data_IF_371534263370
#
_entry.id   IF_371534263370
#
_cell.length_a   1.000
_cell.length_b   1.000
_cell.length_c   1.000
_cell.angle_alpha   90.00
_cell.angle_beta   90.00
_cell.angle_gamma   90.00
#
_symmetry.space_group_name_H-M   'P 1'
#
loop_
_entity.id
_entity.type
_entity.pdbx_description
1 polymer ?
#
# COMPACT_ATOMS: atom_id res chain seq x y z
N UNK A 1 -11.96 -25.24 -1.08
CA UNK A 1 -10.54 -25.01 -0.39
C UNK A 1 -9.88 -25.56 0.40
N UNK A 2 -9.03 -25.67 1.02
CA UNK A 2 -8.09 -26.17 2.04
C UNK A 2 -8.36 -25.52 3.78
N UNK A 3 -8.91 -26.44 4.80
CA UNK A 3 -9.01 -25.74 5.97
C UNK A 3 -7.88 -25.19 7.11
N UNK A 4 -6.58 -24.52 6.01
CA UNK A 4 -5.33 -24.33 6.74
C UNK A 4 -4.41 -25.20 5.95
N UNK A 5 -3.16 -24.30 5.76
CA UNK A 5 -1.58 -24.61 5.47
C UNK A 5 -0.63 -24.52 6.59
N UNK A 6 -0.13 -25.43 7.35
CA UNK A 6 0.92 -24.88 7.43
C UNK A 6 2.50 -25.54 7.04
N UNK A 7 3.57 -24.72 6.35
CA UNK A 7 4.59 -25.64 5.51
C UNK A 7 5.83 -25.25 6.63
N UNK A 8 6.34 -26.50 6.55
CA UNK A 8 7.26 -26.92 7.74
C UNK A 8 8.48 -26.81 6.40
N UNK A 9 8.41 -27.42 5.25
CA UNK A 9 9.93 -27.48 4.43
C UNK A 9 9.43 -26.26 3.46
N UNK A 10 9.68 -26.84 1.72
CA UNK A 10 9.22 -25.52 0.74
C UNK A 10 8.23 -25.85 0.32
N UNK A 11 7.37 -25.39 0.08
CA UNK A 11 5.80 -25.04 -1.01
C UNK A 11 6.29 -24.55 -2.57
N UNK A 12 6.94 -24.81 -3.40
CA UNK A 12 7.12 -24.05 -4.88
C UNK A 12 5.64 -24.03 -5.66
N UNK A 13 5.09 -23.15 -6.53
CA UNK A 13 4.43 -23.19 -7.59
C UNK A 13 5.12 -23.77 -8.41
N UNK A 14 4.13 -24.88 -9.27
CA UNK A 14 5.13 -25.17 -10.68
C UNK A 14 4.81 -23.68 -11.62
N UNK A 15 5.75 -23.46 -12.48
CA UNK A 15 5.67 -22.21 -13.31
C UNK A 15 5.68 -22.79 -15.51
N UNK A 16 4.87 -23.94 -15.48
CA UNK A 16 4.36 -24.71 -16.41
C UNK A 16 3.30 -24.42 -16.98
N UNK A 17 2.02 -23.72 -16.02
CA UNK A 17 0.75 -23.88 -16.22
C UNK A 17 0.39 -22.54 -15.01
N UNK A 18 -1.18 -21.50 -15.49
CA UNK A 18 -1.72 -21.21 -14.36
C UNK A 18 -2.35 -22.18 -13.12
N UNK A 19 -1.98 -21.66 -11.90
CA UNK A 19 -1.95 -22.41 -10.35
C UNK A 19 -3.08 -21.32 -9.55
N UNK A 20 -4.23 -22.33 -8.70
CA UNK A 20 -4.76 -21.59 -7.63
C UNK A 20 -4.66 -22.24 -6.57
N UNK A 21 -4.34 -21.64 -5.17
CA UNK A 21 -4.79 -22.16 -3.92
C UNK A 21 -5.68 -21.63 -3.42
N UNK A 22 -6.57 -22.43 -3.23
CA UNK A 22 -7.34 -21.94 -1.94
C UNK A 22 -7.44 -22.33 -0.78
N UNK A 23 -7.56 -21.46 0.36
CA UNK A 23 -6.89 -22.29 1.43
C UNK A 23 -7.54 -20.80 2.72
N UNK A 24 -8.45 -21.54 3.82
CA UNK A 24 -8.14 -20.28 5.18
C UNK A 24 -7.01 -19.31 5.20
N UNK A 25 -6.33 -20.50 5.86
CA UNK A 25 -4.83 -20.11 5.89
C UNK A 25 -3.77 -20.58 5.86
N UNK A 26 -2.56 -19.60 5.89
CA UNK A 26 -1.01 -20.51 5.51
C UNK A 26 -0.42 -19.92 6.51
N UNK A 27 -0.16 -20.97 7.32
CA UNK A 27 1.53 -20.83 8.15
C UNK A 27 2.72 -21.37 8.24
N UNK A 28 3.36 -20.48 7.78
CA UNK A 28 4.99 -20.62 7.51
C UNK A 28 6.00 -20.33 8.27
N UNK A 29 6.75 -21.83 8.26
CA UNK A 29 7.94 -22.20 9.05
C UNK A 29 9.08 -22.30 8.08
N UNK A 30 8.58 -23.05 7.03
CA UNK A 30 9.80 -23.25 6.07
C UNK A 30 9.45 -21.72 4.93
N UNK A 31 9.63 -22.66 3.41
CA UNK A 31 9.43 -21.85 2.34
C UNK A 31 8.26 -22.06 1.77
N UNK A 32 7.19 -21.35 1.31
CA UNK A 32 6.48 -20.68 0.70
C UNK A 32 6.97 -19.87 -1.25
N UNK A 33 7.18 -20.51 -1.89
CA UNK A 33 8.16 -19.82 -3.11
C UNK A 33 6.93 -19.92 -4.24
N UNK A 34 6.29 -18.72 -5.24
CA UNK A 34 5.87 -18.65 -6.31
C UNK A 34 6.98 -17.52 -7.05
N UNK A 35 7.86 -18.36 -7.60
CA UNK A 35 8.84 -17.27 -8.51
C UNK A 35 10.41 -17.10 -7.21
N UNK A 36 10.93 -16.78 -7.64
CA UNK A 36 12.32 -15.96 -7.26
C UNK A 36 12.34 -14.94 -7.80
N UNK A 37 13.94 -13.91 -7.12
CA UNK A 37 14.21 -12.64 -7.96
C UNK A 37 15.15 -13.27 -9.26
N UNK A 38 15.58 -13.91 -9.04
CA UNK A 38 16.35 -14.22 -10.33
C UNK A 38 15.96 -15.07 -11.27
N UNK A 39 14.47 -15.59 -11.23
CA UNK A 39 13.90 -16.80 -11.77
C UNK A 39 12.56 -16.08 -11.56
N UNK A 40 11.63 -15.15 -12.23
CA UNK A 40 10.27 -14.85 -11.67
C UNK A 40 9.21 -15.63 -11.88
N UNK A 41 8.15 -15.85 -11.50
CA UNK A 41 7.16 -16.79 -11.99
C UNK A 41 6.45 -15.55 -13.48
N UNK A 42 5.78 -16.87 -14.66
CA UNK A 42 5.62 -16.51 -15.90
C UNK A 42 3.93 -16.16 -16.23
N UNK A 43 3.91 -18.03 -15.66
CA UNK A 43 2.05 -17.86 -15.59
C UNK A 43 1.47 -17.60 -14.22
N UNK A 44 0.00 -17.49 -14.39
CA UNK A 44 -1.02 -16.87 -13.29
C UNK A 44 -0.67 -17.79 -12.06
N UNK A 45 -0.44 -17.43 -10.86
CA UNK A 45 -0.47 -18.09 -9.46
C UNK A 45 -1.65 -17.38 -8.80
N UNK A 46 -2.20 -17.73 -7.87
CA UNK A 46 -3.33 -16.92 -7.24
C UNK A 46 -3.34 -17.68 -5.74
N UNK A 47 -3.08 -17.46 -4.75
CA UNK A 47 -3.77 -17.90 -3.50
C UNK A 47 -4.97 -17.07 -3.17
N UNK A 48 -5.97 -17.58 -2.88
CA UNK A 48 -7.02 -16.97 -2.34
C UNK A 48 -7.83 -17.23 -0.73
N UNK A 49 -7.93 -16.74 0.00
CA UNK A 49 -7.47 -16.67 1.57
C UNK A 49 -9.33 -16.49 1.94
N UNK A 50 -9.61 -17.59 2.07
CA UNK A 50 -11.32 -17.79 2.77
C UNK A 50 -11.61 -17.46 3.74
N UNK A 51 -12.85 -17.32 4.32
CA UNK A 51 -13.51 -17.26 5.88
C UNK A 51 -14.29 -18.53 5.94
N UNK A 52 -14.34 -19.30 6.03
CA UNK A 52 -15.89 -20.65 6.30
C UNK A 52 -15.69 -20.50 7.50
N UNK A 53 -13.79 -20.82 8.13
CA UNK A 53 -14.20 -20.99 9.37
C UNK A 53 -13.97 -19.62 10.45
N UNK A 54 -14.75 -19.22 10.92
CA UNK A 54 -14.34 -18.07 11.65
C UNK A 54 -13.92 -17.82 13.24
N UNK A 55 -13.04 -17.27 13.16
CA UNK A 55 -12.78 -17.05 14.61
C UNK A 55 -11.57 -18.11 14.66
N UNK A 56 -10.79 -18.12 13.98
CA UNK A 56 -9.87 -19.15 14.17
C UNK A 56 -8.25 -18.10 14.80
N UNK A 57 -7.29 -18.59 15.15
CA UNK A 57 -6.57 -17.23 15.69
C UNK A 57 -5.13 -18.74 15.96
N UNK A 58 -4.44 -18.30 14.72
CA UNK A 58 -3.16 -18.64 14.69
C UNK A 58 -1.74 -18.00 15.18
N UNK A 59 -1.42 -19.02 16.35
CA UNK A 59 -0.81 -18.24 17.45
C UNK A 59 -0.86 -16.89 17.59
N UNK A 60 -1.68 -15.87 18.04
CA UNK A 60 -1.93 -14.67 18.47
C UNK A 60 -2.28 -13.81 16.60
N UNK A 61 -1.81 -14.78 15.59
CA UNK A 61 -1.08 -13.44 14.52
C UNK A 61 -2.91 -13.46 13.58
N UNK A 62 -3.40 -14.34 14.24
CA UNK A 62 -5.24 -14.58 13.59
C UNK A 62 -5.30 -14.82 12.49
N UNK A 63 -6.62 -15.07 11.63
CA UNK A 63 -6.64 -16.19 10.71
C UNK A 63 -6.97 -15.10 9.44
N UNK A 64 -7.01 -15.77 8.13
CA UNK A 64 -7.34 -15.07 6.79
C UNK A 64 -5.65 -14.57 6.76
N UNK A 65 -4.84 -15.70 6.40
CA UNK A 65 -3.36 -14.99 6.20
C UNK A 65 -2.49 -15.78 5.81
N UNK A 66 -1.44 -15.16 5.36
CA UNK A 66 -0.19 -15.99 5.47
C UNK A 66 0.54 -15.64 6.52
N UNK A 67 0.82 -15.98 7.54
CA UNK A 67 1.72 -15.63 8.83
C UNK A 67 2.92 -16.71 9.27
N UNK A 68 3.56 -15.72 8.90
CA UNK A 68 5.55 -16.29 8.32
C UNK A 68 5.84 -16.32 9.78
N UNK A 69 6.19 -17.33 10.93
CA UNK A 69 6.97 -17.25 11.60
C UNK A 69 8.42 -18.48 11.82
N UNK A 70 9.68 -17.47 11.65
CA UNK A 70 10.82 -18.44 11.08
C UNK A 70 10.96 -18.64 10.19
N UNK A 71 9.77 -18.43 8.80
CA UNK A 71 9.68 -18.84 7.48
C UNK A 71 10.11 -18.05 6.69
N UNK A 72 10.05 -18.52 5.08
CA UNK A 72 10.50 -17.63 4.01
C UNK A 72 9.62 -17.12 2.97
N UNK A 73 9.10 -15.96 2.79
CA UNK A 73 7.72 -16.14 1.63
C UNK A 73 8.76 -15.09 0.80
N UNK A 74 8.90 -15.83 -0.54
CA UNK A 74 9.35 -15.98 -2.03
C UNK A 74 7.96 -15.41 -2.74
N UNK A 75 7.63 -14.22 -3.05
CA UNK A 75 6.20 -13.93 -4.32
C UNK A 75 6.81 -13.30 -5.55
N UNK A 76 7.53 -13.55 -6.57
CA UNK A 76 7.96 -12.94 -7.70
C UNK A 76 7.01 -13.20 -8.75
N UNK A 77 6.65 -12.26 -9.46
CA UNK A 77 6.05 -12.08 -10.87
C UNK A 77 6.75 -11.60 -11.87
N UNK A 78 6.39 -11.35 -12.80
CA UNK A 78 7.08 -11.01 -14.17
C UNK A 78 6.35 -9.67 -14.28
N UNK A 79 6.15 -8.44 -13.49
CA UNK A 79 6.08 -7.08 -14.19
C UNK A 79 7.14 -6.17 -13.15
N UNK A 80 7.59 -5.17 -13.60
CA UNK A 80 8.84 -4.53 -13.28
C UNK A 80 8.06 -3.00 -13.42
N UNK A 81 7.55 -2.53 -14.93
CA UNK A 81 7.17 -1.27 -15.08
C UNK A 81 5.81 -0.71 -14.46
N UNK A 82 5.26 -0.70 -13.22
CA UNK A 82 4.59 -0.81 -12.22
C UNK A 82 3.74 0.85 -12.77
N UNK A 83 4.28 1.72 -12.93
CA UNK A 83 3.41 2.89 -13.39
C UNK A 83 4.17 4.15 -13.85
N UNK A 84 3.57 4.90 -15.11
CA UNK A 84 4.23 6.04 -16.02
C UNK A 84 3.24 6.86 -15.66
N UNK A 85 3.85 7.72 -16.20
CA UNK A 85 2.94 9.54 -16.43
C UNK A 85 2.59 9.53 -18.10
N UNK A 86 1.11 10.08 -17.97
CA UNK A 86 0.48 11.04 -19.35
C UNK A 86 1.91 11.49 -19.97
N UNK A 87 1.71 10.91 -21.35
CA UNK A 87 2.57 11.72 -22.48
C UNK A 87 2.22 13.12 -22.46
N UNK A 88 0.75 12.96 -22.85
CA UNK A 88 -0.33 14.54 -22.93
C UNK A 88 -1.27 14.44 -22.65
N UNK A 89 -2.42 15.25 -22.20
CA UNK A 89 -3.67 15.42 -21.63
C UNK A 89 -4.33 14.77 -22.21
N UNK A 90 -4.79 13.92 -21.83
CA UNK A 90 -6.34 12.51 -21.93
C UNK A 90 -7.68 13.68 -21.31
N UNK A 91 -8.08 14.09 -22.62
CA UNK A 91 -9.78 14.44 -22.61
C UNK A 91 -10.92 13.86 -22.03
N UNK A 92 -11.69 14.20 -21.08
CA UNK A 92 -12.73 13.76 -20.57
C UNK A 92 -13.59 13.20 -21.94
N UNK A 93 -14.27 11.77 -21.93
CA UNK A 93 -14.80 11.29 -23.18
C UNK A 93 -13.98 10.93 -24.15
N UNK A 94 -12.47 10.64 -23.72
CA UNK A 94 -11.79 9.55 -24.72
C UNK A 94 -11.65 8.66 -23.79
N UNK A 95 -11.25 7.61 -25.33
CA UNK A 95 -10.49 6.25 -24.77
C UNK A 95 -9.25 5.61 -24.90
N UNK A 96 -8.82 6.70 -25.41
CA UNK A 96 -7.29 6.55 -25.76
C UNK A 96 -6.42 7.70 -25.32
N UNK A 97 -5.56 6.78 -24.56
CA UNK A 97 -4.30 7.53 -23.92
C UNK A 97 -2.61 7.18 -24.50
N UNK A 98 -1.86 8.19 -23.88
CA UNK A 98 -0.51 7.92 -24.54
C UNK A 98 0.50 8.26 -23.25
N UNK A 99 1.50 7.02 -22.88
CA UNK A 99 2.20 7.07 -22.27
C UNK A 99 3.57 7.75 -22.02
N UNK A 100 4.26 7.92 -21.24
CA UNK A 100 5.25 7.92 -21.25
C UNK A 100 6.43 6.48 -22.22
N UNK A 101 5.57 5.25 -21.20
CA UNK A 101 6.19 3.98 -21.03
C UNK A 101 5.36 3.42 -21.06
N UNK A 102 5.03 2.43 -21.60
CA UNK A 102 4.14 1.13 -21.70
C UNK A 102 5.09 -0.17 -21.75
N UNK A 103 5.89 -0.12 -21.61
CA UNK A 103 6.99 -1.44 -21.86
C UNK A 103 6.47 -2.42 -20.31
N UNK A 104 6.36 -3.61 -20.91
CA UNK A 104 5.59 -4.78 -20.23
C UNK A 104 4.01 -4.51 -20.07
N UNK A 105 3.48 -3.73 -20.20
CA UNK A 105 1.56 -3.84 -20.32
C UNK A 105 0.94 -4.64 -21.24
N UNK A 106 0.31 -5.42 -20.94
CA UNK A 106 -0.51 -6.29 -21.96
C UNK A 106 -1.98 -5.93 -22.34
N UNK A 107 -2.70 -5.63 -23.26
CA UNK A 107 -4.08 -6.13 -23.57
C UNK A 107 -4.97 -6.74 -22.52
N UNK A 108 -5.54 -6.29 -21.83
CA UNK A 108 -6.47 -6.74 -20.49
C UNK A 108 -6.14 -6.78 -19.34
N UNK A 109 -4.74 -5.78 -19.06
CA UNK A 109 -3.82 -5.30 -17.95
C UNK A 109 -5.35 -4.78 -17.62
N UNK A 110 -5.62 -4.13 -16.23
CA UNK A 110 -6.75 -2.77 -15.79
C UNK A 110 -5.23 -1.89 -14.94
N UNK A 111 -5.63 -0.67 -15.32
CA UNK A 111 -4.98 0.34 -15.13
C UNK A 111 -5.46 1.45 -14.14
N UNK A 112 -4.76 2.70 -13.55
CA UNK A 112 -5.79 3.25 -13.05
C UNK A 112 -5.26 5.02 -13.66
N UNK A 113 -6.30 5.80 -13.62
CA UNK A 113 -5.48 6.83 -13.60
C UNK A 113 -5.32 7.81 -12.73
N UNK A 114 -4.91 8.73 -12.05
CA UNK A 114 -4.34 9.58 -11.12
C UNK A 114 -5.24 11.20 -11.55
N UNK A 115 -6.33 11.68 -9.99
CA UNK A 115 -6.63 12.58 -10.44
C UNK A 115 -5.99 13.72 -10.73
N UNK A 116 -6.49 14.75 -11.58
CA UNK A 116 -5.11 15.83 -11.53
C UNK A 116 -6.29 17.04 -11.10
N UNK A 117 -7.28 16.95 -10.08
CA UNK A 117 -7.91 17.87 -9.93
C UNK A 117 -8.28 17.78 -8.21
N UNK A 118 -8.62 18.68 -7.75
CA UNK A 118 -8.73 18.82 -6.12
C UNK A 118 -9.52 17.68 -5.43
N UNK A 119 -10.47 16.92 -6.56
CA UNK A 119 -11.27 15.83 -5.27
C UNK A 119 -10.39 14.50 -6.02
N UNK A 120 -9.62 13.97 -5.02
CA UNK A 120 -9.27 12.36 -5.34
C UNK A 120 -10.18 11.66 -5.89
N UNK A 121 -10.90 11.60 -5.71
CA UNK A 121 -12.22 10.62 -6.46
C UNK A 121 -12.23 10.53 -7.73
N UNK A 122 -12.10 11.44 -8.27
CA UNK A 122 -12.08 11.58 -9.72
C UNK A 122 -10.75 10.70 -10.54
N UNK A 123 -10.08 10.11 -9.52
CA UNK A 123 -9.01 8.56 -9.97
C UNK A 123 -9.95 7.56 -10.47
N UNK A 124 -9.62 7.33 -11.87
CA UNK A 124 -10.69 5.76 -12.40
C UNK A 124 -10.27 4.83 -13.12
N UNK A 125 -10.64 3.78 -12.99
CA UNK A 125 -10.05 2.51 -13.48
C UNK A 125 -10.60 2.37 -15.27
N UNK A 126 -9.34 1.38 -15.61
CA UNK A 126 -9.52 1.01 -17.12
C UNK A 126 -9.07 -0.02 -17.14
N UNK A 127 -9.61 -1.05 -18.22
CA UNK A 127 -9.16 -2.30 -18.57
C UNK A 127 -8.02 -1.43 -20.59
N UNK A 128 -7.27 -2.69 -20.73
CA UNK A 128 -6.37 -1.68 -22.10
C UNK A 128 -7.19 -3.22 -22.69
N UNK A 129 -7.22 -2.47 -24.46
CA UNK A 129 -8.06 -3.41 -25.39
C UNK A 129 -6.85 -3.61 -26.32
N UNK A 130 -6.29 -2.70 -26.15
CA UNK A 130 -4.83 -2.22 -27.52
C UNK A 130 -3.93 -1.44 -26.88
N UNK A 131 -2.49 -2.18 -27.46
CA UNK A 131 -1.48 -0.98 -27.58
C UNK A 131 -0.59 -1.20 -28.64
N UNK A 132 0.07 0.07 -28.92
CA UNK A 132 0.47 0.57 -29.91
C UNK A 132 1.93 1.43 -30.05
N UNK A 133 2.74 0.75 -29.69
CA UNK A 133 3.45 1.23 -28.65
C UNK A 133 3.64 2.05 -27.41
N UNK A 134 3.31 3.03 -27.17
CA UNK A 134 3.10 3.75 -25.95
C UNK A 134 1.55 4.69 -25.75
N UNK A 135 0.73 4.21 -27.16
CA UNK A 135 -0.76 4.40 -27.37
C UNK A 135 -1.23 3.05 -26.83
N UNK A 136 -2.23 3.38 -25.76
CA UNK A 136 -2.87 2.57 -25.12
C UNK A 136 -4.49 2.92 -25.55
N UNK A 137 -5.47 1.82 -26.05
CA UNK A 137 -6.82 2.18 -25.99
C UNK A 137 -7.38 1.90 -25.02
N UNK A 138 -8.71 1.98 -24.38
CA UNK A 138 -9.11 1.86 -23.34
C UNK A 138 -10.57 1.19 -23.15
N UNK A 139 -10.90 -0.11 -21.80
CA UNK A 139 -12.42 -0.63 -22.78
C UNK A 139 -13.66 0.44 -22.68
N UNK A 140 -13.09 1.86 -21.79
CA UNK A 140 -14.61 2.65 -21.99
C UNK A 140 -13.78 3.77 -22.16
N UNK A 141 -14.55 5.10 -22.88
CA UNK A 141 -14.36 6.67 -22.45
C UNK A 141 -14.24 6.97 -21.42
N UNK A 142 -12.86 7.66 -20.52
CA UNK A 142 -12.60 8.40 -19.64
C UNK A 142 -13.51 9.72 -19.02
N UNK A 143 -14.34 9.59 -17.67
CA UNK A 143 -15.32 10.36 -17.28
C UNK A 143 -14.54 12.04 -17.18
N UNK A 144 -13.39 11.49 -16.33
CA UNK A 144 -13.00 13.14 -16.21
C UNK A 144 -11.20 13.12 -17.35
N UNK A 145 -10.95 14.65 -17.19
CA UNK A 145 -9.77 15.14 -17.51
C UNK A 145 -9.07 14.66 -17.06
N UNK A 146 -7.64 14.00 -17.35
CA UNK A 146 -6.50 13.83 -17.05
C UNK A 146 -5.15 14.63 -17.76
N UNK A 147 -5.14 15.76 -16.31
CA UNK A 147 -3.66 16.65 -16.91
C UNK A 147 -2.30 16.00 -17.59
N UNK A 148 -1.89 16.26 -18.45
CA UNK A 148 -0.99 15.33 -19.06
C UNK A 148 0.12 16.61 -19.62
N UNK A 149 0.61 17.53 -19.16
CA UNK A 149 1.64 18.58 -19.33
C UNK A 149 2.70 19.13 -18.10
N UNK A 150 4.01 19.87 -18.48
CA UNK A 150 4.60 20.33 -17.46
C UNK A 150 4.47 21.85 -17.66
N UNK A 151 3.94 22.61 -16.55
CA UNK A 151 3.39 24.22 -16.40
C UNK A 151 4.04 24.63 -15.05
N UNK A 152 4.98 25.77 -15.74
CA UNK A 152 6.20 26.62 -14.75
C UNK A 152 7.51 25.72 -14.45
N UNK A 153 7.79 24.45 -15.41
CA UNK A 153 8.75 23.66 -14.46
C UNK A 153 8.29 22.43 -13.56
N UNK A 154 7.17 22.31 -13.08
CA UNK A 154 6.42 21.50 -12.33
C UNK A 154 5.32 20.55 -13.47
N UNK A 155 6.19 19.15 -13.21
CA UNK A 155 5.16 18.03 -13.87
C UNK A 155 3.97 17.91 -13.14
N UNK A 156 2.95 18.32 -13.84
CA UNK A 156 1.59 18.11 -13.78
C UNK A 156 0.84 16.84 -14.30
N UNK A 157 1.48 16.07 -15.11
CA UNK A 157 1.03 14.81 -15.52
C UNK A 157 0.59 13.32 -15.05
N UNK A 158 -0.41 13.56 -15.06
CA UNK A 158 -1.15 12.39 -14.25
C UNK A 158 -0.39 11.60 -13.91
N UNK A 159 -0.08 10.40 -13.32
CA UNK A 159 0.33 9.18 -13.20
C UNK A 159 -0.38 8.27 -13.40
N UNK A 160 -0.06 7.42 -14.84
CA UNK A 160 -0.78 5.92 -14.88
C UNK A 160 -0.14 4.59 -13.68
N UNK A 161 -0.89 3.70 -13.06
CA UNK A 161 -0.69 2.83 -12.03
C UNK A 161 -1.25 1.10 -12.86
N UNK A 162 -0.63 0.53 -13.42
CA UNK A 162 -0.71 -0.56 -13.33
C UNK A 162 -1.04 -1.47 -12.41
N UNK A 163 -2.78 -1.81 -11.89
CA UNK A 163 -3.66 -2.53 -11.07
C UNK A 163 -3.20 -4.08 -11.37
N UNK A 164 -3.01 -4.80 -12.60
CA UNK A 164 -2.96 -6.12 -12.63
C UNK A 164 -1.61 -6.57 -12.36
N UNK A 165 -1.27 -7.73 -11.66
CA UNK A 165 -0.15 -8.42 -12.17
C UNK A 165 -0.96 -10.00 -12.05
N UNK A 166 0.72 -11.24 -12.47
CA UNK A 166 -0.10 -12.37 -12.94
C UNK A 166 0.23 -13.42 -11.45
N UNK A 167 1.15 -13.04 -10.41
CA UNK A 167 1.04 -13.59 -9.10
C UNK A 167 0.08 -12.64 -8.49
N UNK A 168 -1.28 -13.42 -7.64
CA UNK A 168 -2.40 -12.81 -6.92
C UNK A 168 -2.28 -13.30 -5.50
N UNK A 169 -2.47 -12.56 -4.61
CA UNK A 169 -3.14 -12.82 -3.44
C UNK A 169 -3.87 -12.31 -3.04
N UNK A 170 -5.40 -12.75 -2.63
CA UNK A 170 -6.91 -11.70 -2.25
C UNK A 170 -7.45 -12.74 -1.13
N UNK A 171 -8.41 -11.72 -0.34
CA UNK A 171 -9.24 -12.92 0.15
C UNK A 171 -10.56 -13.00 -0.91
N UNK A 172 -11.27 -13.98 -0.24
CA UNK A 172 -12.87 -14.59 -1.55
C UNK A 172 -13.20 -13.30 -1.42
N UNK A 173 -14.44 -12.87 -2.16
CA UNK A 173 -15.48 -12.15 -2.52
C UNK A 173 -16.42 -11.59 -1.25
N UNK A 174 -16.51 -12.44 -0.20
CA UNK A 174 -17.11 -12.09 1.13
C UNK A 174 -16.54 -11.22 1.31
N UNK A 175 -15.30 -11.05 1.56
CA UNK A 175 -14.44 -9.95 2.28
C UNK A 175 -15.31 -8.22 1.98
N UNK A 176 -15.62 -8.30 0.83
CA UNK A 176 -16.70 -6.79 -0.05
C UNK A 176 -17.56 -6.49 1.26
N UNK A 177 -17.82 -7.29 1.83
CA UNK A 177 -19.32 -7.15 2.29
C UNK A 177 -18.87 -7.27 4.28
N UNK A 178 -17.95 -7.95 4.39
CA UNK A 178 -17.54 -8.27 5.93
C UNK A 178 -16.12 -7.11 6.06
N UNK A 179 -15.50 -6.55 5.27
CA UNK A 179 -14.48 -5.80 5.52
C UNK A 179 -13.37 -6.78 5.89
N UNK A 180 -13.47 -7.44 6.13
CA UNK A 180 -12.69 -8.55 6.98
C UNK A 180 -11.30 -9.56 5.87
N UNK A 181 -10.88 -8.79 5.33
CA UNK A 181 -9.70 -9.02 4.52
C UNK A 181 -8.58 -10.33 4.81
N UNK A 182 -7.82 -10.26 3.51
CA UNK A 182 -6.47 -11.46 3.76
C UNK A 182 -5.60 -10.56 4.11
N UNK A 183 -4.31 -10.63 5.08
CA UNK A 183 -3.31 -10.38 5.73
C UNK A 183 -2.00 -11.41 5.15
N UNK A 184 -0.87 -10.30 5.66
CA UNK A 184 0.03 -11.28 5.65
C UNK A 184 0.93 -10.44 6.79
N UNK A 185 1.41 -11.33 7.37
CA UNK A 185 2.51 -10.93 8.44
C UNK A 185 3.92 -11.58 8.83
N UNK A 186 4.89 -11.31 8.91
CA UNK A 186 6.12 -11.30 8.86
C UNK A 186 6.70 -11.46 10.57
N UNK A 187 6.97 -12.21 11.15
CA UNK A 187 7.13 -11.74 12.36
C UNK A 187 8.49 -12.22 12.86
N UNK A 188 9.09 -11.78 14.01
CA UNK A 188 10.67 -12.35 14.23
C UNK A 188 11.27 -13.05 13.93
N UNK A 189 12.53 -12.86 13.32
CA UNK A 189 13.29 -13.79 12.23
C UNK A 189 12.89 -14.17 10.90
N UNK A 190 11.63 -14.36 10.48
CA UNK A 190 10.97 -14.25 9.14
C UNK A 190 11.45 -13.33 8.16
N UNK A 191 11.25 -13.95 6.53
CA UNK A 191 12.13 -13.57 5.52
C UNK A 191 10.67 -12.90 5.06
N UNK A 192 10.59 -12.09 3.95
CA UNK A 192 9.70 -11.52 2.86
C UNK A 192 10.26 -10.90 1.87
N UNK A 193 10.26 -11.35 0.68
CA UNK A 193 10.68 -11.02 -0.56
C UNK A 193 9.33 -10.98 -1.41
N UNK A 194 9.00 -9.72 -1.93
CA UNK A 194 7.99 -9.86 -2.72
C UNK A 194 7.93 -8.82 -3.77
N UNK A 195 7.51 -9.52 -5.00
CA UNK A 195 7.65 -8.49 -6.01
C UNK A 195 7.16 -8.66 -7.70
N UNK A 196 6.52 -8.01 -8.17
CA UNK A 196 5.30 -7.99 -9.31
C UNK A 196 4.25 -9.02 -8.49
N UNK A 197 3.44 -8.61 -7.52
CA UNK A 197 2.48 -9.34 -6.87
C UNK A 197 1.35 -8.08 -6.99
N UNK A 198 0.36 -8.77 -7.24
CA UNK A 198 -0.87 -8.13 -7.04
C UNK A 198 -1.46 -8.71 -5.71
N UNK A 199 -2.20 -7.42 -4.92
CA UNK A 199 -3.05 -7.68 -3.16
C UNK A 199 -4.19 -6.85 -3.36
N UNK A 200 -5.51 -7.73 -3.57
CA UNK A 200 -6.59 -7.45 -3.07
C UNK A 200 -7.48 -7.82 -2.53
N UNK A 201 -8.75 -6.91 -1.76
CA UNK A 201 -9.29 -7.30 -0.65
C UNK A 201 -8.87 -8.08 0.45
N UNK A 202 -7.40 -7.11 0.87
CA UNK A 202 -6.67 -7.19 2.06
C UNK A 202 -6.58 -6.77 3.13
N UNK A 203 -6.21 -6.61 4.04
CA UNK A 203 -6.21 -6.04 5.57
C UNK A 203 -7.85 -6.04 6.33
N UNK A 204 -7.66 -6.21 7.66
CA UNK A 204 -8.91 -6.36 8.20
C UNK A 204 -9.43 -4.87 8.73
N UNK A 205 -10.36 -4.67 8.42
CA UNK A 205 -11.07 -3.76 9.21
C UNK A 205 -11.36 -3.78 10.83
N UNK A 206 -10.88 -2.01 11.89
CA UNK A 206 -10.45 -2.52 12.31
C UNK A 206 -10.38 -3.40 13.77
N UNK A 207 -9.37 -4.20 12.58
CA UNK A 207 -8.44 -5.14 13.25
C UNK A 207 -7.10 -4.69 13.38
N UNK A 208 -6.64 -4.75 14.54
CA UNK A 208 -5.31 -4.05 14.77
C UNK A 208 -4.31 -5.14 14.04
N UNK A 209 -3.01 -5.02 13.93
CA UNK A 209 -1.88 -5.73 12.81
C UNK A 209 -2.15 -6.61 11.76
N UNK A 210 -3.65 -6.22 11.14
CA UNK A 210 -3.96 -7.24 10.16
C UNK A 210 -4.07 -6.81 8.65
N UNK A 211 -3.09 -6.06 8.19
CA UNK A 211 -2.93 -5.63 7.06
C UNK A 211 -2.31 -6.47 6.12
N UNK A 212 -2.19 -5.41 4.66
CA UNK A 212 -2.03 -6.57 2.99
C UNK A 212 -0.74 -7.21 3.65
N UNK A 213 0.25 -6.26 3.88
CA UNK A 213 1.88 -6.68 3.97
C UNK A 213 2.21 -5.77 5.06
N UNK A 214 2.74 -6.47 6.17
CA UNK A 214 3.11 -6.47 7.72
C UNK A 214 4.51 -6.70 8.45
N UNK A 215 5.52 -6.35 8.05
CA UNK A 215 6.74 -6.38 9.07
C UNK A 215 6.54 -6.09 10.26
N UNK A 216 6.37 -7.51 11.32
CA UNK A 216 6.49 -7.44 13.00
C UNK A 216 7.74 -7.42 13.09
N UNK A 217 7.90 -6.42 14.09
CA UNK A 217 9.53 -6.56 15.20
C UNK A 217 10.78 -7.64 14.39
N UNK A 218 10.86 -7.44 13.05
CA UNK A 218 12.12 -8.20 12.27
C UNK A 218 13.62 -7.24 12.93
N UNK A 219 13.59 -6.28 13.12
CA UNK A 219 14.57 -6.00 14.04
C UNK A 219 15.45 -5.41 12.64
N UNK A 220 16.19 -5.79 12.03
CA UNK A 220 17.02 -5.83 10.96
C UNK A 220 16.05 -6.71 9.93
N UNK A 221 15.75 -5.47 8.64
CA UNK A 221 15.35 -5.85 7.26
C UNK A 221 16.04 -6.31 6.12
N UNK A 222 16.92 -5.50 6.63
CA UNK A 222 18.29 -5.83 5.13
C UNK A 222 18.53 -6.40 4.13
N UNK A 223 17.71 -6.47 3.23
CA UNK A 223 17.77 -7.47 2.05
C UNK A 223 16.45 -7.75 1.80
N UNK A 224 15.19 -7.44 2.33
CA UNK A 224 13.85 -7.80 2.28
C UNK A 224 13.83 -7.03 1.45
N UNK A 225 12.38 -7.03 0.92
CA UNK A 225 11.38 -5.86 0.01
C UNK A 225 10.34 -6.66 -0.10
N UNK A 226 9.24 -5.10 -0.76
CA UNK A 226 8.31 -5.36 -1.42
C UNK A 226 8.56 -3.95 -2.68
N UNK A 227 8.80 -5.11 -4.27
CA UNK A 227 8.28 -3.77 -4.98
C UNK A 227 7.76 -3.95 -5.88
N UNK A 228 7.27 -3.61 -6.85
CA UNK A 228 6.72 -3.35 -7.96
C UNK A 228 5.29 -3.81 -8.22
N UNK A 229 4.55 -3.88 -6.79
CA UNK A 229 3.80 -4.14 -6.55
C UNK A 229 2.53 -3.78 -6.40
N UNK A 230 1.10 -4.50 -6.51
CA UNK A 230 -0.07 -3.35 -6.44
C UNK A 230 -1.04 -4.02 -5.52
N UNK A 231 -1.13 -3.42 -4.38
CA UNK A 231 -1.90 -2.97 -3.68
C UNK A 231 -3.27 -2.15 -3.55
N UNK A 232 -4.60 -3.13 -3.98
CA UNK A 232 -5.57 -1.76 -3.79
C UNK A 232 -7.10 -3.02 -3.18
N UNK A 233 -8.18 -2.05 -3.61
CA UNK A 233 -8.94 -2.28 -2.61
C UNK A 233 -9.04 -2.94 -1.24
N UNK A 234 -8.61 -2.31 -0.23
CA UNK A 234 -7.63 -2.88 1.11
C UNK A 234 -9.18 -2.25 2.26
N UNK A 235 -9.36 -2.96 3.25
CA UNK A 235 -9.93 -2.58 4.21
C UNK A 235 -8.97 -1.75 5.19
N UNK A 236 -7.60 -2.14 5.34
CA UNK A 236 -7.00 -1.34 6.25
C UNK A 236 -4.87 -1.48 5.98
N UNK A 237 -4.65 0.25 5.56
CA UNK A 237 -3.32 -0.06 5.21
C UNK A 237 -2.99 -0.60 4.12
N UNK A 238 -1.53 -0.28 3.76
CA UNK A 238 -0.77 -0.81 2.47
C UNK A 238 0.21 -1.93 3.38
N UNK A 239 1.37 -0.83 3.51
CA UNK A 239 2.47 -1.48 3.96
C UNK A 239 2.89 -1.28 5.07
N UNK A 240 2.91 -1.79 6.25
CA UNK A 240 3.08 -1.33 7.47
C UNK A 240 4.44 -1.99 8.01
N UNK A 241 5.01 -1.24 8.76
CA UNK A 241 6.69 -1.36 8.67
C UNK A 241 6.58 -1.30 10.51
N UNK A 242 6.80 -2.08 11.42
CA UNK A 242 6.70 -2.01 12.76
C UNK A 242 8.07 -2.52 13.91
N UNK A 243 8.98 -1.71 14.01
CA UNK A 243 10.36 -2.28 14.89
C UNK A 243 10.78 -2.82 13.73
N UNK A 244 11.03 -2.32 12.74
CA UNK A 244 12.01 -3.03 11.71
C UNK A 244 12.78 -2.11 11.22
N UNK A 245 13.78 -2.34 10.57
CA UNK A 245 14.84 -1.30 10.51
C UNK A 245 15.48 -1.84 8.81
N UNK A 246 16.37 -1.00 7.72
CA UNK A 246 16.74 -1.03 6.59
C UNK A 246 15.74 -2.33 5.40
N UNK A 247 14.61 -1.91 5.48
CA UNK A 247 13.83 -2.65 4.53
C UNK A 247 13.95 -1.41 3.08
N UNK A 248 13.69 -2.28 1.75
CA UNK A 248 13.32 -1.77 1.21
C UNK A 248 11.85 -1.67 0.49
N UNK A 249 11.00 -0.65 0.18
CA UNK A 249 9.48 -0.31 -0.15
C UNK A 249 9.72 0.46 -1.41
N UNK A 250 9.69 -0.04 -2.58
CA UNK A 250 9.72 0.08 -3.73
C UNK A 250 8.71 0.11 -5.06
N UNK A 251 8.51 1.19 -6.11
CA UNK A 251 7.58 1.47 -6.95
C UNK A 251 6.33 0.15 -7.57
N UNK A 252 5.89 0.22 -5.95
CA UNK A 252 4.74 0.01 -5.76
C UNK A 252 3.29 1.12 -6.35
N UNK A 253 2.26 0.23 -6.37
CA UNK A 253 0.95 1.41 -6.84
C UNK A 253 0.13 0.73 -5.78
N UNK A 254 -0.61 1.93 -5.04
CA UNK A 254 -2.00 1.88 -4.54
C UNK A 254 -2.96 2.29 -4.79
N UNK A 255 -3.94 1.86 -4.49
CA UNK A 255 -5.11 2.74 -5.19
C UNK A 255 -6.61 2.04 -4.17
N UNK A 256 -7.37 3.08 -4.04
CA UNK A 256 -8.50 3.29 -3.08
C UNK A 256 -7.94 2.10 -1.96
N UNK A 257 -7.49 2.69 -1.36
CA UNK A 257 -6.97 1.70 0.37
C UNK A 257 -7.65 2.89 1.65
N UNK A 258 -7.13 2.21 2.78
CA UNK A 258 -7.98 2.64 4.11
C UNK A 258 -7.21 2.69 4.88
N UNK A 259 -7.11 3.76 6.01
CA UNK A 259 -5.79 3.91 6.89
C UNK A 259 -4.70 4.51 6.54
N UNK A 260 -3.97 4.84 7.20
CA UNK A 260 -2.77 5.20 6.69
C UNK A 260 -1.73 3.86 5.39
N UNK A 261 -1.45 4.36 4.42
CA UNK A 261 -1.24 3.54 3.64
C UNK A 261 0.24 2.90 3.93
N UNK A 262 1.08 3.71 3.54
CA UNK A 262 2.58 3.16 3.98
C UNK A 262 2.87 3.77 5.55
N UNK A 263 3.31 3.01 6.40
CA UNK A 263 2.84 2.92 7.96
C UNK A 263 4.11 2.99 8.36
N UNK A 264 4.77 3.73 8.93
CA UNK A 264 5.94 3.28 10.58
C UNK A 264 4.95 3.47 11.80
N UNK A 265 5.16 2.44 12.64
CA UNK A 265 4.46 2.70 13.53
C UNK A 265 4.86 2.79 14.80
N UNK A 266 6.02 3.04 15.33
CA UNK A 266 6.34 3.08 16.71
C UNK A 266 7.18 4.38 16.48
N UNK A 267 7.88 4.71 15.76
CA UNK A 267 8.92 5.51 15.49
C UNK A 267 11.08 4.97 16.00
N UNK A 268 10.92 4.25 15.98
CA UNK A 268 11.88 3.42 15.96
C UNK A 268 12.64 2.76 14.67
N UNK A 269 11.44 2.91 14.05
CA UNK A 269 12.22 2.21 12.49
C UNK A 269 13.12 3.37 11.73
N UNK A 270 13.90 2.65 11.40
CA UNK A 270 15.12 3.76 10.34
C UNK A 270 15.97 3.01 9.69
N UNK A 271 16.50 3.76 8.60
CA UNK A 271 16.85 3.38 7.29
C UNK A 271 16.31 2.76 6.23
N UNK A 272 14.76 2.35 6.68
CA UNK A 272 13.89 1.63 5.72
C UNK A 272 13.62 2.64 4.48
N UNK A 273 13.55 2.43 3.25
CA UNK A 273 13.87 3.23 1.88
C UNK A 273 12.42 2.96 1.35
N UNK A 274 11.92 4.02 1.14
CA UNK A 274 10.77 4.64 0.35
C UNK A 274 10.66 5.28 -0.75
N UNK A 275 10.81 4.41 -2.02
CA UNK A 275 11.24 4.76 -3.47
C UNK A 275 10.41 4.30 -4.44
N UNK A 276 9.80 5.51 -5.59
CA UNK A 276 9.01 5.76 -6.64
C UNK A 276 7.79 4.82 -5.90
N UNK A 277 7.24 5.11 -4.89
CA UNK A 277 5.70 4.55 -4.26
C UNK A 277 4.63 5.72 -5.00
N UNK A 278 3.41 4.70 -5.84
CA UNK A 278 2.40 5.50 -6.47
C UNK A 278 1.60 5.19 -5.28
N UNK A 279 0.81 6.22 -4.44
CA UNK A 279 -0.23 6.11 -3.76
C UNK A 279 -1.41 7.01 -4.39
N UNK A 280 -2.46 6.14 -4.29
CA UNK A 280 -3.65 6.86 -5.18
C UNK A 280 -5.38 6.84 -3.99
N UNK A 281 -5.68 7.82 -4.21
CA UNK A 281 -6.82 7.27 -3.18
C UNK A 281 -7.28 7.02 -1.47
N UNK A 282 -5.97 7.37 -1.02
CA UNK A 282 -6.35 6.77 0.43
C UNK A 282 -7.11 7.72 1.24
N UNK A 283 -8.10 6.60 1.89
CA UNK A 283 -9.13 6.97 2.39
C UNK A 283 -8.85 7.16 4.12
N UNK A 284 -10.41 7.85 4.52
CA UNK A 284 -10.06 7.65 6.12
C UNK A 284 -10.71 6.29 6.26
N UNK A 285 -11.72 5.95 5.58
CA UNK A 285 -12.73 5.45 5.48
C UNK A 285 -13.61 4.12 4.63
N UNK A 286 -14.08 2.86 4.48
CA UNK A 286 -14.19 2.69 3.02
C UNK A 286 -15.57 3.04 2.48
N UNK A 287 -17.25 3.81 3.93
CA UNK A 287 -18.27 4.32 2.94
C UNK A 287 -18.19 5.43 3.91
N UNK A 288 -17.76 5.81 4.63
CA UNK A 288 -18.00 7.09 5.38
C UNK A 288 -17.16 8.43 4.97
N UNK A 289 -17.77 9.20 5.21
CA UNK A 289 -16.66 10.58 4.62
C UNK A 289 -15.53 10.23 6.25
N UNK A 290 -14.30 11.52 6.20
CA UNK A 290 -13.27 11.37 6.44
C UNK A 290 -13.85 12.52 7.81
N UNK A 291 -13.17 12.17 9.36
CA UNK A 291 -13.70 13.58 10.60
C UNK A 291 -12.30 13.97 10.88
N UNK A 292 -11.61 14.43 9.86
CA UNK A 292 -10.25 14.74 10.38
C UNK A 292 -9.67 15.74 11.50
N UNK A 293 -8.40 15.80 11.72
CA UNK A 293 -8.20 17.08 12.93
C UNK A 293 -7.51 18.18 11.95
N UNK A 294 -8.41 19.05 11.11
CA UNK A 294 -7.78 20.05 10.24
C UNK A 294 -7.43 21.16 11.13
N UNK A 295 -5.99 21.27 11.08
CA UNK A 295 -5.03 22.50 11.63
C UNK A 295 -5.46 23.71 10.46
N UNK A 296 -6.28 24.62 10.66
CA UNK A 296 -6.26 25.96 10.17
C UNK A 296 -6.06 26.67 11.18
N UNK A 297 -6.13 28.16 10.57
CA UNK A 297 -5.78 29.52 11.13
C UNK A 297 -7.17 30.04 11.69
N UNK A 298 -7.30 30.45 12.74
CA UNK A 298 -8.14 30.41 14.02
C UNK A 298 -9.22 31.57 13.30
N UNK A 299 -11.09 30.74 13.28
CA UNK A 299 -11.66 31.59 12.39
C UNK A 299 -11.99 30.66 10.94
N UNK A 300 -11.08 30.07 10.59
CA UNK A 300 -11.24 28.85 9.42
C UNK A 300 -12.65 28.27 9.38
N UNK A 301 -12.94 28.01 10.62
CA UNK A 301 -14.70 27.24 10.56
C UNK A 301 -15.06 28.59 10.99
N UNK A 302 -17.18 27.90 10.32
CA UNK A 302 -17.81 28.42 10.84
C UNK A 302 -18.25 29.00 12.01
N UNK A 303 -17.67 27.93 12.80
CA UNK A 303 -17.97 27.62 14.53
C UNK A 303 -16.93 28.55 15.49
N UNK A 304 -16.27 29.00 14.10
CA UNK A 304 -14.37 29.79 15.14
C UNK A 304 -13.38 28.49 16.00
N UNK A 305 -14.09 27.45 15.78
CA UNK A 305 -13.17 25.98 16.25
C UNK A 305 -12.52 25.54 15.05
N UNK A 306 -11.09 25.49 14.96
CA UNK A 306 -10.47 25.18 14.15
C UNK A 306 -9.70 23.90 14.67
N UNK A 307 -10.17 22.87 15.65
CA UNK A 307 -9.43 22.11 16.19
C UNK A 307 -10.77 20.72 16.72
N UNK A 308 -11.22 20.52 16.42
CA UNK A 308 -11.94 19.00 16.66
C UNK A 308 -11.41 17.60 16.42
N UNK A 309 -11.48 17.18 18.09
CA UNK A 309 -11.03 15.87 18.28
C UNK A 309 -12.21 15.02 18.06
N UNK A 310 -13.39 14.89 17.96
CA UNK A 310 -14.40 14.37 17.65
C UNK A 310 -14.13 12.52 16.79
N UNK A 311 -13.28 12.79 15.49
CA UNK A 311 -12.81 11.91 14.73
C UNK A 311 -11.39 11.07 15.30
N UNK A 312 -11.09 11.72 16.13
CA UNK A 312 -9.34 11.04 17.10
C UNK A 312 -9.78 10.04 17.87
N UNK A 313 -11.42 10.58 18.72
CA UNK A 313 -12.14 9.62 19.56
C UNK A 313 -13.44 8.60 19.22
N UNK A 314 -13.08 8.48 17.87
CA UNK A 314 -14.48 7.78 16.89
C UNK A 314 -14.12 6.15 17.40
N UNK A 315 -15.46 5.20 17.27
CA UNK A 315 -14.91 4.20 17.56
C UNK A 315 -14.77 3.43 16.41
N UNK A 316 -14.80 4.08 15.16
CA UNK A 316 -14.63 3.84 14.08
C UNK A 316 -13.11 3.68 12.98
N UNK A 317 -12.54 4.18 14.18
CA UNK A 317 -10.67 3.95 13.84
C UNK A 317 -9.83 3.10 14.62
N UNK A 318 -9.17 2.52 14.22
CA UNK A 318 -8.19 1.50 14.79
C UNK A 318 -7.26 2.39 16.14
N UNK A 319 -6.56 3.94 15.44
CA UNK A 319 -5.84 4.70 15.85
C UNK A 319 -6.11 5.84 15.73
N UNK A 320 -6.02 7.19 17.03
CA UNK A 320 -6.57 8.37 16.73
C UNK A 320 -6.28 9.09 15.36
N UNK A 321 -5.38 8.70 14.70
CA UNK A 321 -4.77 9.25 13.62
C UNK A 321 -5.72 8.77 12.37
N UNK A 322 -6.19 7.51 12.28
CA UNK A 322 -6.85 7.09 10.80
C UNK A 322 -7.74 7.98 10.63
N UNK A 323 -8.21 8.54 11.38
CA UNK A 323 -9.54 9.85 10.88
C UNK A 323 -8.38 11.06 10.06
N UNK A 324 -7.52 10.91 10.52
CA UNK A 324 -6.41 12.02 9.62
C UNK A 324 -5.45 11.08 8.38
N UNK A 325 -6.19 10.17 7.84
CA UNK A 325 -5.22 9.37 7.26
C UNK A 325 -4.61 9.97 6.13
N UNK A 326 -3.24 9.43 5.66
CA UNK A 326 -2.22 9.49 5.19
C UNK A 326 -1.58 8.31 3.93
N UNK A 327 -1.35 8.88 3.05
CA UNK A 327 -0.44 7.67 1.96
C UNK A 327 0.71 7.49 2.34
N UNK A 328 1.75 8.63 3.09
CA UNK A 328 2.60 8.04 3.77
C UNK A 328 2.82 9.11 5.37
N UNK A 329 2.91 7.84 6.09
CA UNK A 329 3.05 7.97 7.70
C UNK A 329 4.09 7.84 8.05
N UNK A 330 4.56 9.02 8.53
CA UNK A 330 6.32 8.89 8.89
C UNK A 330 6.44 9.46 10.38
N UNK A 331 6.80 7.80 11.59
CA UNK A 331 7.33 8.70 12.70
C UNK A 331 8.56 8.46 12.87
N UNK A 332 9.65 8.27 11.99
CA UNK A 332 10.54 8.46 12.45
C UNK A 332 11.10 9.09 11.08
N UNK A 333 12.45 10.34 10.82
CA UNK A 333 12.81 10.78 10.11
C UNK A 333 14.07 10.21 9.09
N UNK A 334 14.68 9.55 10.58
CA UNK A 334 15.91 8.27 9.65
C UNK A 334 15.72 7.64 8.60
N UNK A 335 14.72 7.66 7.61
CA UNK A 335 14.66 6.95 6.48
C UNK A 335 14.20 8.02 5.44
N UNK A 336 14.28 7.19 4.16
CA UNK A 336 14.63 7.63 2.48
C UNK A 336 13.45 7.54 2.16
N UNK A 337 13.05 8.88 1.74
CA UNK A 337 11.52 8.81 0.63
C UNK A 337 11.98 9.23 -0.21
N UNK A 338 11.96 9.20 -1.14
CA UNK A 338 12.68 9.65 -2.67
C UNK A 338 12.04 9.04 -3.73
N UNK A 339 11.24 10.17 -4.61
CA UNK A 339 10.22 10.44 -6.16
C UNK A 339 8.99 9.27 -5.87
N UNK A 340 8.50 9.30 -4.59
CA UNK A 340 7.23 8.80 -4.33
C UNK A 340 5.79 9.89 -4.71
N UNK A 341 4.99 9.54 -5.07
CA UNK A 341 4.19 10.48 -5.33
C UNK A 341 2.46 10.12 -4.36
N UNK A 342 2.47 11.19 -3.92
CA UNK A 342 0.81 11.08 -3.04
C UNK A 342 -0.59 11.38 -3.98
N UNK A 343 -0.79 10.87 -5.23
CA UNK A 343 -1.87 11.03 -5.85
C UNK A 343 -2.97 11.13 -5.62
N UNK A 344 -3.72 11.48 -4.33
CA UNK A 344 -5.14 11.83 -3.71
C UNK A 344 -4.99 11.28 -2.46
N UNK A 345 -5.51 11.86 -1.21
CA UNK A 345 -6.29 11.26 -0.06
C UNK A 345 -7.29 12.09 0.32
N UNK A 346 -7.91 11.59 1.30
CA UNK A 346 -9.33 12.09 2.23
C UNK A 346 -8.26 13.09 3.09
N UNK A 347 -7.16 13.38 3.29
CA UNK A 347 -6.57 13.92 4.55
C UNK A 347 -5.28 14.20 3.65
N UNK A 348 -3.91 13.36 4.33
CA UNK A 348 -2.82 14.10 4.08
C UNK A 348 -1.71 13.30 2.84
N UNK A 349 -1.40 13.89 2.42
CA UNK A 349 -0.13 13.32 0.67
C UNK A 349 0.74 12.62 2.21
N UNK A 350 1.83 13.51 2.70
CA UNK A 350 3.03 13.33 3.38
C UNK A 350 2.90 13.57 4.58
N UNK A 351 2.74 12.93 6.24
CA UNK A 351 3.08 13.05 7.40
C UNK A 351 3.75 12.67 8.23
N UNK A 352 4.64 14.25 8.37
CA UNK A 352 5.96 13.50 9.37
C UNK A 352 5.30 13.74 11.02
N UNK A 353 5.22 12.42 11.58
CA UNK A 353 4.48 12.26 12.82
C UNK A 353 5.38 11.87 14.15
N UNK A 354 6.41 12.55 14.08
CA UNK A 354 7.81 12.32 15.21
C UNK A 354 7.68 12.83 16.62
N UNK A 355 7.12 11.07 16.96
CA UNK A 355 6.86 10.75 18.54
C UNK A 355 8.80 11.85 19.41
N UNK A 356 8.14 12.39 20.87
CA UNK A 356 9.60 12.94 21.27
C UNK A 356 10.30 11.61 21.23
N UNK A 357 9.85 10.13 21.69
CA UNK A 357 10.48 8.55 22.07
C UNK A 357 9.46 8.02 21.42
N UNK A 358 10.13 7.00 21.12
CA UNK A 358 9.27 5.58 19.93
C UNK A 358 8.17 5.45 20.95
N UNK A 359 7.08 5.13 20.85
CA UNK A 359 5.51 4.34 21.16
C UNK A 359 5.40 3.43 21.20
N UNK A 360 3.94 2.42 21.45
CA UNK A 360 4.08 1.36 21.47
C UNK A 360 4.76 0.17 22.12
N UNK A 361 4.99 -0.73 21.54
CA UNK A 361 6.05 -1.83 21.71
C UNK A 361 7.21 -1.44 22.28
N UNK A 362 7.58 -0.21 22.07
CA UNK A 362 8.97 0.17 22.24
C UNK A 362 9.00 1.70 23.47
N UNK A 363 7.95 1.60 23.95
CA UNK A 363 7.48 2.55 25.06
C UNK A 363 8.42 2.20 26.31
N UNK A 364 8.60 2.87 26.84
CA UNK A 364 9.63 2.88 28.25
C UNK A 364 10.61 1.87 27.74
N UNK A 365 11.09 1.10 27.12
CA UNK A 365 12.25 0.55 26.76
C UNK A 365 13.46 1.16 27.01
N UNK A 366 14.76 0.66 27.07
CA UNK A 366 16.01 1.65 27.35
C UNK A 366 16.23 1.96 25.20
N UNK A 367 16.29 1.40 24.59
CA UNK A 367 16.06 1.55 23.24
C UNK A 367 15.44 2.83 23.09
N UNK A 368 14.27 2.90 22.87
CA UNK A 368 13.34 4.04 23.27
C UNK A 368 13.98 5.52 23.59
N UNK A 369 14.34 5.57 25.17
CA UNK A 369 15.23 6.23 26.25
C UNK A 369 16.14 6.67 25.33
N UNK A 370 17.10 6.08 24.20
CA UNK A 370 18.10 6.70 23.66
C UNK A 370 17.63 6.69 21.98
N UNK A 371 16.13 6.99 21.39
CA UNK A 371 16.30 7.30 20.61
C UNK A 371 15.47 8.72 20.82
N UNK A 372 15.34 9.92 19.80
CA UNK A 372 14.53 11.18 20.15
C UNK A 372 14.10 11.15 18.56
N UNK A 373 13.08 10.69 18.04
CA UNK A 373 12.63 11.21 16.30
C UNK A 373 12.71 12.29 16.13
N UNK A 374 12.06 13.46 16.79
CA UNK A 374 11.98 14.80 16.70
C UNK A 374 13.16 15.65 16.42
N UNK A 375 14.46 14.98 17.33
CA UNK A 375 15.93 15.61 17.55
C UNK A 375 16.56 14.92 16.37
N UNK A 376 16.26 13.92 15.97
CA UNK A 376 17.25 13.31 14.32
C UNK A 376 17.21 14.36 13.26
N UNK A 377 17.96 14.57 12.53
CA UNK A 377 17.77 14.74 11.56
C UNK A 377 17.39 13.92 10.77
N UNK A 378 16.24 14.48 9.35
CA UNK A 378 15.84 14.29 8.43
C UNK A 378 16.71 13.57 7.61
N UNK A 379 16.89 12.27 7.21
CA UNK A 379 17.34 11.42 6.13
C UNK A 379 17.19 12.18 4.62
N UNK A 380 16.51 11.35 3.67
CA UNK A 380 16.13 12.03 2.55
C UNK A 380 15.06 11.89 2.66
N UNK A 381 14.44 12.90 1.83
CA UNK A 381 13.17 13.69 1.38
C UNK A 381 13.19 14.33 0.18
N UNK A 382 13.07 13.60 -1.22
CA UNK A 382 13.64 14.40 -2.48
C UNK A 382 12.61 13.91 -3.79
N UNK A 383 12.08 14.62 -4.54
CA UNK A 383 11.49 14.44 -5.71
C UNK A 383 10.31 14.07 -5.13
N UNK A 384 9.82 14.07 -3.93
CA UNK A 384 8.48 13.68 -3.83
C UNK A 384 7.82 14.14 -4.06
N UNK A 385 6.18 13.99 -4.67
CA UNK A 385 4.61 14.85 -5.55
C UNK A 385 3.49 14.44 -4.34
N UNK A 386 3.17 15.37 -4.11
CA UNK A 386 1.69 15.10 -3.80
C UNK A 386 0.94 16.50 -4.76
N UNK A 387 -0.64 16.16 -4.80
CA UNK A 387 -1.58 16.79 -5.59
C UNK A 387 -2.88 15.64 -5.24
N UNK A 388 -3.71 16.71 -5.02
CA UNK A 388 -5.51 15.81 -5.05
C UNK A 388 -5.32 15.87 -3.50
N UNK A 389 -4.47 16.10 -2.47
CA UNK A 389 -5.05 15.36 -0.58
C UNK A 389 -5.27 16.83 -0.39
N UNK A 390 -6.34 16.84 0.98
CA UNK A 390 -6.66 17.78 1.75
C UNK A 390 -5.27 18.58 1.96
N UNK A 391 -4.64 18.04 2.75
CA UNK A 391 -2.61 18.36 2.67
C UNK A 391 -1.80 17.79 1.82
N UNK A 392 -1.16 18.57 1.46
CA UNK A 392 -0.36 17.40 0.31
C UNK A 392 1.54 17.37 1.55
N UNK A 393 1.17 17.74 2.35
CA UNK A 393 2.45 17.58 3.71
C UNK A 393 1.69 18.46 5.00
N UNK A 394 1.92 17.11 5.93
CA UNK A 394 2.12 17.88 7.15
C UNK A 394 3.09 17.46 8.33
N UNK A 395 3.91 18.67 8.75
CA UNK A 395 4.87 17.87 10.01
C UNK A 395 4.81 19.07 11.74
#
# INVERSE_FOLDING_TARGET
ALNGLTIMGKLAFADDKDLELTTEWVMLHGELEIGTEAVPHTHKATITLTDNVRGEAMMGMGDRGIMISGGTLNLHGDRSNSWTKLAKTADAGTNAIDVLDAAQWRVGDEIVLTSTDFDPRQAERRNITAISDNSITLDKPLEYMHFGKITFGVDERAEVGMLTRNVKVQASPDADQTLFGGHIMAMVTSKMYVSGVELTRMGQNLTLARYPIHWHLNGDGAGQYIRNASIHDTYSRCVTVHGTNNLKVENNVTFNTVGHCFFLEDGIETGNQYVRNLAIQTKCHMTKPCDPTDLGPFGASADGLNFKTTGQDSKEVLIPSDNTASSFWITNPGNVYRDNVAAGSDATGFWLAFPEHPTGAFEGTDRSKAAWPRRMKLGEFKGNVAHSNHDGFMG
#
